data_IF_679009423249
#
_entry.id   IF_679009423249
#
_cell.length_a   1.000
_cell.length_b   1.000
_cell.length_c   1.000
_cell.angle_alpha   90.00
_cell.angle_beta   90.00
_cell.angle_gamma   90.00
#
_symmetry.space_group_name_H-M   'P 1'
#
loop_
_entity.id
_entity.type
_entity.pdbx_description
1 polymer ?
#
# COMPACT_ATOMS: atom_id res chain seq x y z
N UNK A 1 -2.59 6.79 -11.25
CA UNK A 1 -1.42 7.77 -10.61
C UNK A 1 -1.63 7.43 -9.24
N UNK A 2 -1.10 8.03 -8.32
CA UNK A 2 -0.87 7.74 -7.00
C UNK A 2 -2.10 8.46 -6.13
N UNK A 3 -2.56 7.46 -5.19
CA UNK A 3 -3.73 7.88 -4.61
C UNK A 3 -3.24 8.74 -2.83
N UNK A 4 -2.16 8.73 -2.59
CA UNK A 4 -1.74 9.32 -1.56
C UNK A 4 -2.04 10.81 -1.69
N UNK A 5 -2.38 11.31 -0.16
CA UNK A 5 -2.69 12.58 -0.29
C UNK A 5 -4.54 12.92 -0.23
N UNK A 6 -5.20 12.02 -0.40
CA UNK A 6 -6.48 12.07 -0.57
C UNK A 6 -7.24 11.09 0.83
N UNK A 7 -8.10 11.82 1.16
CA UNK A 7 -9.14 11.22 2.39
C UNK A 7 -9.87 9.67 1.76
N UNK A 8 -9.52 9.40 0.58
CA UNK A 8 -10.45 7.90 0.13
C UNK A 8 -9.92 6.53 0.26
N UNK A 9 -10.70 5.84 0.10
CA UNK A 9 -9.97 4.34 0.46
C UNK A 9 -8.85 3.79 -1.05
N UNK A 10 -7.44 4.29 -0.76
CA UNK A 10 -6.36 3.78 -1.75
C UNK A 10 -6.63 2.81 -2.50
N UNK A 11 -6.96 1.47 -1.97
CA UNK A 11 -7.24 0.13 -2.23
C UNK A 11 -8.25 0.17 -3.82
N UNK A 12 -9.41 1.22 -3.57
CA UNK A 12 -10.60 1.40 -4.48
C UNK A 12 -10.01 2.40 -5.81
N UNK A 13 -9.23 3.29 -4.82
CA UNK A 13 -8.77 4.32 -6.37
C UNK A 13 -7.90 3.87 -7.49
N UNK A 14 -6.94 2.56 -6.40
CA UNK A 14 -5.98 2.05 -7.30
C UNK A 14 -6.37 0.83 -7.92
N UNK A 15 -7.62 0.33 -7.54
CA UNK A 15 -8.29 -0.77 -8.13
C UNK A 15 -9.04 -0.24 -9.60
N UNK A 16 -9.36 1.38 -9.77
CA UNK A 16 -9.69 1.80 -10.26
C UNK A 16 -9.10 2.46 -11.55
N UNK A 17 -7.90 2.33 -11.71
CA UNK A 17 -6.00 3.16 -12.54
C UNK A 17 -5.89 1.61 -13.26
N UNK A 18 -5.98 1.78 -14.20
CA UNK A 18 -5.47 0.74 -15.39
C UNK A 18 -3.80 0.21 -14.97
N UNK A 19 -2.82 1.22 -14.13
CA UNK A 19 -1.53 0.88 -13.79
C UNK A 19 -1.90 1.84 -12.32
N UNK A 20 -2.04 0.76 -11.44
CA UNK A 20 -1.78 1.55 -10.33
C UNK A 20 -0.71 2.43 -9.61
N UNK A 21 -0.65 3.32 -9.92
CA UNK A 21 0.91 3.79 -9.29
C UNK A 21 0.96 4.37 -7.52
N UNK A 22 2.19 4.03 -7.22
CA UNK A 22 2.51 3.93 -5.95
C UNK A 22 3.77 5.62 -5.98
N UNK A 23 4.44 5.82 -4.73
CA UNK A 23 5.70 6.90 -4.82
C UNK A 23 6.42 6.19 -3.80
N UNK A 24 8.13 6.14 -4.27
CA UNK A 24 8.92 6.43 -3.54
C UNK A 24 9.59 7.42 -3.06
N UNK A 25 9.44 8.35 -1.69
CA UNK A 25 9.57 9.25 -1.02
C UNK A 25 10.35 9.50 -0.37
N UNK A 26 11.47 10.05 -0.59
CA UNK A 26 12.22 10.60 0.63
C UNK A 26 13.90 9.17 0.58
N UNK A 27 14.57 9.42 1.42
CA UNK A 27 15.98 8.16 1.68
C UNK A 27 15.50 6.77 1.99
N UNK A 28 15.67 5.95 1.44
CA UNK A 28 15.25 4.44 2.15
C UNK A 28 16.25 4.35 3.60
N UNK A 29 15.32 3.91 4.43
CA UNK A 29 16.32 3.50 5.83
C UNK A 29 16.75 2.47 6.15
N UNK A 30 16.96 1.74 4.74
CA UNK A 30 17.90 0.58 5.00
C UNK A 30 19.51 0.84 4.97
N UNK A 31 19.89 0.51 6.80
CA UNK A 31 21.29 0.61 7.12
C UNK A 31 22.50 -0.30 6.41
N UNK A 32 22.63 -0.53 4.80
CA UNK A 32 23.41 -0.95 4.45
C UNK A 32 24.83 -0.30 4.02
N UNK A 33 25.90 -1.03 5.17
CA UNK A 33 26.98 -0.30 5.18
C UNK A 33 28.04 -0.05 3.61
N UNK A 34 28.97 0.77 3.98
CA UNK A 34 29.32 1.83 2.79
C UNK A 34 27.98 2.22 1.96
N UNK A 35 27.01 2.27 1.97
CA UNK A 35 26.52 2.88 1.29
C UNK A 35 25.91 4.40 1.61
N UNK A 36 25.98 5.48 1.15
CA UNK A 36 26.13 6.55 1.61
C UNK A 36 24.51 7.50 2.15
N UNK A 37 24.61 7.52 3.44
CA UNK A 37 23.62 8.17 3.80
C UNK A 37 23.68 10.10 3.61
N UNK A 38 22.60 10.93 2.99
CA UNK A 38 22.44 12.43 2.82
C UNK A 38 22.46 12.52 4.17
N UNK A 39 23.92 13.57 5.26
CA UNK A 39 23.72 14.14 6.23
C UNK A 39 22.41 15.21 6.49
N UNK A 40 22.00 15.85 5.47
CA UNK A 40 21.43 16.74 5.30
C UNK A 40 19.86 16.34 5.30
N UNK A 41 19.57 15.32 5.21
CA UNK A 41 18.50 14.60 4.69
C UNK A 41 17.67 14.73 6.13
N UNK A 42 16.34 15.45 6.17
CA UNK A 42 15.63 15.36 7.26
C UNK A 42 14.43 14.49 6.69
N UNK A 43 14.08 13.70 7.68
CA UNK A 43 12.92 12.61 7.50
C UNK A 43 11.90 13.55 8.12
N UNK A 44 12.03 14.38 8.96
CA UNK A 44 10.38 14.94 9.41
C UNK A 44 9.70 16.11 8.34
N UNK A 45 11.03 16.57 7.31
CA UNK A 45 10.65 17.19 6.32
C UNK A 45 10.30 16.99 5.01
N UNK A 46 10.97 15.62 4.71
CA UNK A 46 10.64 14.97 3.34
C UNK A 46 10.18 13.84 3.67
N UNK A 47 9.83 12.83 4.59
CA UNK A 47 9.13 11.70 5.11
C UNK A 47 10.03 10.72 4.79
N UNK A 48 9.50 9.76 4.90
CA UNK A 48 10.42 7.65 4.73
C UNK A 48 9.33 7.18 3.32
N UNK A 49 10.43 6.58 2.78
CA UNK A 49 9.47 5.22 2.26
C UNK A 49 8.80 4.28 3.06
N UNK A 50 7.62 3.81 3.17
CA UNK A 50 7.53 2.64 3.92
C UNK A 50 6.73 1.33 3.25
N UNK A 51 7.17 0.69 3.17
CA UNK A 51 6.96 -0.78 2.50
C UNK A 51 5.44 -1.03 2.65
N UNK A 52 5.03 -1.00 3.62
CA UNK A 52 3.88 -1.40 3.50
C UNK A 52 2.46 -0.34 3.54
N UNK A 53 2.92 0.96 3.07
CA UNK A 53 2.52 1.77 2.41
C UNK A 53 2.46 1.71 0.58
N UNK A 54 3.85 0.95 0.39
CA UNK A 54 4.05 1.11 -1.03
C UNK A 54 2.89 -0.63 -1.71
N UNK A 55 2.96 -1.39 -0.68
CA UNK A 55 1.77 -2.36 -0.83
C UNK A 55 0.57 -1.99 -1.32
N UNK A 56 -0.12 -0.82 -1.07
CA UNK A 56 -1.30 -0.56 -1.26
C UNK A 56 -1.42 -0.41 -3.00
N UNK A 57 -0.64 -0.52 -3.56
CA UNK A 57 -0.93 -0.19 -4.86
C UNK A 57 -0.46 -1.49 -5.44
N UNK A 58 0.33 -2.40 -5.03
CA UNK A 58 0.44 -4.09 -5.27
C UNK A 58 -0.84 -4.61 -4.77
N UNK A 59 -1.48 -4.71 -3.79
CA UNK A 59 -2.24 -5.16 -3.12
C UNK A 59 -3.47 -5.10 -4.24
N UNK A 60 -3.77 -3.77 -4.50
CA UNK A 60 -5.05 -3.33 -5.41
C UNK A 60 -5.18 -3.82 -6.64
N UNK A 61 -3.92 -3.93 -7.67
CA UNK A 61 -3.58 -4.68 -8.59
C UNK A 61 -3.50 -5.98 -8.95
N UNK A 62 -3.59 -6.83 -7.72
CA UNK A 62 -3.20 -8.36 -7.28
C UNK A 62 -4.72 -8.49 -7.29
N UNK A 63 -5.75 -8.12 -6.53
CA UNK A 63 -6.84 -8.06 -6.31
C UNK A 63 -7.38 -7.93 -7.47
N UNK A 64 -7.49 -7.05 -8.11
CA UNK A 64 -7.63 -6.38 -9.33
C UNK A 64 -7.57 -7.00 -10.37
N UNK A 65 -6.87 -7.86 -10.43
CA UNK A 65 -6.26 -8.34 -11.70
C UNK A 65 -5.26 -7.83 -12.78
N UNK A 66 -4.76 -6.72 -12.77
CA UNK A 66 -4.13 -5.41 -13.21
C UNK A 66 -1.89 -6.51 -13.05
N UNK A 67 -2.14 -6.11 -14.35
CA UNK A 67 -0.81 -6.79 -14.54
C UNK A 67 1.05 -5.99 -14.65
N UNK A 68 0.24 -4.59 -14.12
CA UNK A 68 1.25 -3.93 -13.97
C UNK A 68 0.82 -3.15 -12.33
N UNK A 69 1.75 -2.93 -12.08
CA UNK A 69 1.93 -1.66 -10.68
C UNK A 69 3.44 -0.98 -10.48
N UNK A 70 3.21 0.49 -11.20
CA UNK A 70 4.05 1.38 -11.03
C UNK A 70 4.44 2.23 -9.42
N UNK A 71 5.47 2.77 -9.73
CA UNK A 71 6.02 3.96 -8.87
C UNK A 71 6.93 4.52 -9.29
N UNK A 72 6.36 5.87 -9.06
CA UNK A 72 7.43 7.14 -9.51
C UNK A 72 8.52 7.21 -8.10
N UNK A 73 9.87 7.44 -8.58
CA UNK A 73 10.91 6.40 -7.59
C UNK A 73 11.77 7.35 -7.69
N UNK A 74 12.42 7.34 -6.73
CA UNK A 74 13.29 8.27 -5.99
C UNK A 74 13.17 9.49 -6.02
N UNK A 75 11.75 9.93 -5.93
CA UNK A 75 11.13 11.50 -5.53
C UNK A 75 11.91 11.79 -3.82
N UNK A 76 12.68 12.77 -4.04
CA UNK A 76 13.35 13.65 -2.95
C UNK A 76 14.55 12.88 -2.19
N UNK A 77 14.96 11.62 -3.00
CA UNK A 77 16.19 10.49 -2.23
C UNK A 77 16.93 11.35 -2.29
N UNK A 78 17.55 12.46 -2.30
CA UNK A 78 18.71 13.45 -2.16
C UNK A 78 18.64 14.75 -2.58
N UNK A 79 19.49 15.60 -2.12
CA UNK A 79 19.62 16.97 -2.75
C UNK A 79 20.04 16.53 -4.43
N UNK A 80 19.68 17.92 -5.30
CA UNK A 80 20.11 17.70 -6.52
C UNK A 80 21.64 17.45 -6.54
N UNK A 81 21.68 16.56 -7.94
CA UNK A 81 23.30 16.06 -7.94
C UNK A 81 24.04 15.52 -6.85
N UNK A 82 23.45 15.09 -5.88
CA UNK A 82 24.41 14.71 -4.60
C UNK A 82 23.93 12.91 -4.27
N UNK A 83 23.02 12.63 -5.17
CA UNK A 83 22.45 11.01 -4.93
C UNK A 83 23.24 10.48 -5.86
N UNK A 84 23.58 9.04 -5.48
CA UNK A 84 24.53 7.65 -5.96
C UNK A 84 23.08 6.56 -6.37
N UNK A 85 23.78 6.17 -7.70
CA UNK A 85 23.02 4.92 -7.53
C UNK A 85 22.64 3.60 -6.86
N UNK A 86 24.03 3.63 -5.67
CA UNK A 86 23.91 2.75 -4.65
C UNK A 86 23.03 3.53 -3.52
N UNK A 87 22.27 4.52 -3.53
CA UNK A 87 21.07 4.78 -2.71
C UNK A 87 19.91 4.69 -3.64
N UNK A 88 19.93 4.66 -5.05
CA UNK A 88 18.51 4.99 -5.71
C UNK A 88 18.23 2.76 -5.35
N UNK A 89 19.30 2.05 -6.03
CA UNK A 89 19.32 0.73 -5.79
C UNK A 89 18.56 0.06 -5.10
N UNK A 90 18.62 0.05 -4.14
CA UNK A 90 18.06 -0.30 -2.53
C UNK A 90 16.53 0.13 -2.64
N UNK A 91 16.77 1.24 -2.73
CA UNK A 91 15.23 1.67 -2.88
C UNK A 91 13.94 1.09 -4.31
N UNK A 92 14.72 0.88 -4.93
CA UNK A 92 14.38 -0.01 -5.77
C UNK A 92 13.84 -1.26 -5.61
N UNK A 93 14.90 -1.99 -5.13
CA UNK A 93 14.73 -3.23 -4.57
C UNK A 93 13.38 -3.87 -3.57
N UNK A 94 13.47 -2.65 -2.76
CA UNK A 94 12.55 -2.21 -1.81
C UNK A 94 10.96 -2.23 -1.90
N UNK A 95 10.84 -1.24 -3.64
CA UNK A 95 9.59 -1.70 -4.03
C UNK A 95 9.51 -2.65 -5.00
N UNK A 96 10.46 -3.53 -5.63
CA UNK A 96 10.26 -4.86 -6.52
C UNK A 96 9.46 -5.91 -4.46
N UNK A 97 10.29 -5.80 -3.59
CA UNK A 97 9.56 -6.79 -2.56
C UNK A 97 8.10 -6.39 -2.06
N UNK A 98 8.07 -4.99 -2.24
CA UNK A 98 6.04 -4.22 -2.32
C UNK A 98 5.83 -4.70 -3.45
N UNK A 99 5.91 -5.75 -4.56
CA UNK A 99 5.23 -6.62 -5.50
C UNK A 99 4.85 -5.15 -6.94
N UNK A 100 5.91 -4.07 -6.60
CA UNK A 100 5.73 -3.46 -8.04
C UNK A 100 6.44 -3.64 -9.15
N UNK A 101 6.32 -3.63 -10.24
CA UNK A 101 6.75 -4.56 -11.17
C UNK A 101 7.38 -3.38 -12.56
N UNK A 102 6.64 -2.12 -11.68
CA UNK A 102 7.15 -1.11 -13.16
C UNK A 102 7.84 0.07 -12.55
N UNK A 103 8.90 0.39 -12.66
CA UNK A 103 9.99 1.81 -12.29
C UNK A 103 9.49 2.80 -12.87
N UNK A 104 9.22 3.81 -12.52
CA UNK A 104 9.44 5.02 -12.85
C UNK A 104 10.90 6.07 -12.60
N UNK A 105 11.53 6.15 -13.10
CA UNK A 105 12.53 7.35 -12.46
C UNK A 105 11.96 8.64 -12.39
N UNK A 106 12.07 9.74 -11.24
CA UNK A 106 11.99 10.94 -11.38
C UNK A 106 13.41 11.60 -11.33
N UNK A 107 13.63 12.61 -11.98
CA UNK A 107 13.02 12.53 -13.66
C UNK A 107 14.54 13.68 -13.88
N UNK A 108 14.76 13.92 -15.13
CA UNK A 108 15.83 14.51 -15.64
C UNK A 108 14.39 15.62 -16.19
N UNK A 109 15.03 17.15 -15.84
CA UNK A 109 14.12 18.22 -15.90
C UNK A 109 14.46 18.44 -17.84
N UNK A 110 13.74 18.65 -18.77
CA UNK A 110 13.86 19.07 -20.10
C UNK A 110 14.24 21.03 -19.89
N UNK A 111 15.05 21.12 -20.50
CA UNK A 111 16.10 22.25 -20.36
C UNK A 111 16.05 22.58 -21.73
N UNK A 112 15.85 24.13 -22.29
CA UNK A 112 16.26 24.78 -23.66
C UNK A 112 17.93 24.44 -24.08
N UNK A 113 17.88 24.71 -24.99
CA UNK A 113 19.54 24.68 -25.51
C UNK A 113 20.61 25.98 -24.82
N UNK A 114 19.27 26.93 -24.81
CA UNK A 114 20.17 28.25 -24.17
C UNK A 114 20.16 28.38 -22.78
N UNK A 115 19.75 27.50 -22.00
CA UNK A 115 20.16 27.26 -20.67
C UNK A 115 21.01 26.68 -20.66
N UNK A 116 22.68 27.33 -19.75
CA UNK A 116 23.82 27.05 -18.95
C UNK A 116 23.31 25.58 -18.39
N UNK A 117 24.63 24.69 -18.21
CA UNK A 117 24.13 23.99 -17.21
C UNK A 117 24.46 24.21 -16.17
N UNK A 118 23.81 23.52 -15.39
CA UNK A 118 23.02 21.92 -15.39
C UNK A 118 21.90 22.10 -15.90
N UNK A 119 21.39 23.16 -16.65
CA UNK A 119 19.98 23.20 -17.10
C UNK A 119 18.72 23.58 -15.91
N UNK A 120 17.45 23.73 -16.33
CA UNK A 120 16.43 23.86 -14.80
C UNK A 120 16.62 22.20 -14.57
N UNK A 121 16.36 22.40 -13.15
CA UNK A 121 15.52 21.96 -12.15
C UNK A 121 14.39 21.32 -11.48
N UNK A 122 13.78 19.99 -11.41
CA UNK A 122 12.29 19.76 -11.20
C UNK A 122 12.98 19.30 -9.15
N UNK A 123 12.56 20.43 -8.28
CA UNK A 123 12.21 20.60 -7.40
C UNK A 123 12.69 19.62 -6.13
N UNK A 124 11.79 17.79 -6.64
CA UNK A 124 12.01 17.12 -6.27
C UNK A 124 12.86 15.59 -6.77
N UNK A 125 13.52 15.96 -7.83
CA UNK A 125 14.06 14.83 -8.10
C UNK A 125 15.94 15.19 -8.29
N UNK A 126 16.07 13.46 -7.90
CA UNK A 126 16.86 12.85 -8.11
C UNK A 126 18.10 13.77 -9.16
N UNK A 127 17.42 13.70 -10.15
CA UNK A 127 18.15 14.26 -11.28
C UNK A 127 19.11 13.34 -12.47
N UNK A 128 18.26 11.90 -12.86
CA UNK A 128 18.54 11.23 -13.85
C UNK A 128 18.73 11.24 -15.25
N UNK A 129 18.65 12.74 -15.33
CA UNK A 129 18.93 13.21 -16.66
C UNK A 129 20.17 13.35 -17.57
N UNK A 130 20.70 13.67 -18.36
CA UNK A 130 21.77 14.21 -19.65
C UNK A 130 22.73 14.36 -18.76
N UNK A 131 22.57 15.56 -17.86
CA UNK A 131 23.69 16.38 -17.08
C UNK A 131 24.06 15.88 -16.21
N UNK A 132 23.50 14.74 -15.33
CA UNK A 132 23.91 14.06 -13.74
C UNK A 132 25.12 13.37 -14.37
N UNK A 133 26.05 13.91 -13.17
CA UNK A 133 27.30 12.67 -12.72
C UNK A 133 27.03 11.46 -13.41
N UNK A 134 25.76 10.65 -13.30
CA UNK A 134 26.49 9.16 -13.74
C UNK A 134 25.22 8.57 -14.68
N UNK A 135 25.83 9.36 -16.08
CA UNK A 135 24.69 9.24 -17.00
C UNK A 135 25.30 8.44 -17.90
N UNK A 136 27.07 8.42 -17.54
CA UNK A 136 27.56 6.53 -18.54
C UNK A 136 27.12 5.59 -17.84
N UNK A 137 26.40 5.65 -16.56
CA UNK A 137 26.35 4.39 -15.62
C UNK A 137 25.05 3.72 -15.77
N UNK A 138 24.04 5.12 -15.84
CA UNK A 138 22.46 4.82 -16.66
C UNK A 138 22.17 3.67 -17.05
N UNK A 139 22.70 3.68 -18.15
CA UNK A 139 22.47 2.29 -19.24
C UNK A 139 22.33 0.81 -18.45
N UNK A 140 23.78 0.98 -17.34
CA UNK A 140 23.66 -0.29 -16.80
C UNK A 140 22.41 -0.81 -15.66
N UNK A 141 22.13 0.76 -15.38
CA UNK A 141 21.56 0.38 -14.37
C UNK A 141 19.78 0.10 -14.67
N UNK A 142 19.43 0.91 -15.36
CA UNK A 142 18.26 0.36 -16.21
C UNK A 142 18.43 -0.95 -16.86
N UNK A 143 19.30 -1.36 -17.31
CA UNK A 143 19.28 -2.84 -17.71
C UNK A 143 19.17 -3.70 -16.43
N UNK A 144 19.92 -3.55 -15.16
CA UNK A 144 19.25 -4.47 -14.12
C UNK A 144 17.94 -4.29 -13.92
N UNK A 145 17.41 -2.73 -13.81
CA UNK A 145 15.78 -2.77 -13.71
C UNK A 145 15.04 -3.06 -14.53
N UNK A 146 14.93 -3.43 -15.95
CA UNK A 146 14.82 -3.87 -17.15
C UNK A 146 15.30 -5.36 -16.56
N UNK A 147 15.89 -5.79 -16.45
CA UNK A 147 15.80 -7.60 -16.10
C UNK A 147 14.62 -7.76 -14.95
N UNK A 148 14.65 -7.10 -13.93
CA UNK A 148 13.60 -7.43 -12.28
C UNK A 148 12.34 -7.35 -12.76
N UNK A 149 12.22 -5.69 -13.53
CA UNK A 149 10.59 -5.99 -14.54
C UNK A 149 10.35 -6.89 -15.03
N UNK A 150 11.29 -7.90 -16.41
CA UNK A 150 10.92 -8.41 -16.74
C UNK A 150 10.48 -9.83 -16.27
N UNK A 151 11.17 -10.05 -15.25
CA UNK A 151 10.81 -11.69 -14.42
C UNK A 151 9.34 -11.21 -13.43
N UNK A 152 9.19 -10.16 -13.09
CA UNK A 152 8.10 -10.18 -12.16
C UNK A 152 6.84 -9.82 -13.24
N UNK A 153 6.98 -9.21 -14.34
CA UNK A 153 5.53 -8.96 -14.84
C UNK A 153 5.37 -9.92 -15.78
N UNK A 154 5.83 -11.07 -15.45
CA UNK A 154 6.06 -12.84 -16.12
C UNK A 154 5.50 -13.20 -15.03
N UNK A 155 5.29 -13.31 -13.89
CA UNK A 155 4.87 -13.87 -12.82
C UNK A 155 3.83 -13.70 -12.00
N UNK A 156 3.48 -14.23 -10.89
CA UNK A 156 2.47 -13.98 -10.39
C UNK A 156 2.74 -14.40 -9.13
N UNK A 157 1.77 -13.00 -8.29
CA UNK A 157 2.06 -12.96 -6.72
C UNK A 157 1.80 -14.62 -6.08
N UNK A 158 2.06 -14.89 -5.62
CA UNK A 158 1.60 -16.27 -4.50
C UNK A 158 1.21 -16.28 -2.55
N UNK A 159 0.91 -15.22 -2.89
CA UNK A 159 0.18 -14.38 -1.19
C UNK A 159 -1.08 -15.07 -1.18
N UNK A 160 -1.07 -15.62 0.17
CA UNK A 160 -2.00 -16.96 0.76
C UNK A 160 -2.98 -15.83 1.47
N UNK A 161 -2.54 -14.96 2.29
CA UNK A 161 -3.41 -14.44 2.91
C UNK A 161 -3.94 -12.83 2.20
N UNK A 162 -5.27 -12.31 2.82
CA UNK A 162 -5.49 -10.88 2.96
C UNK A 162 -5.37 -9.82 3.82
N UNK A 163 -5.31 -9.05 4.29
CA UNK A 163 -5.57 -8.08 5.05
C UNK A 163 -6.25 -7.19 4.82
N UNK A 164 -7.52 -7.04 6.06
CA UNK A 164 -8.68 -6.10 5.92
C UNK A 164 -8.03 -4.69 6.12
N UNK A 165 -8.45 -3.92 5.31
CA UNK A 165 -8.44 -2.27 5.78
C UNK A 165 -9.49 -1.71 5.95
N UNK A 166 -9.55 -1.17 7.39
CA UNK A 166 -10.63 -0.84 8.27
C UNK A 166 -10.90 0.91 7.84
N UNK A 167 -10.76 1.16 6.62
CA UNK A 167 -11.03 2.73 6.51
C UNK A 167 -12.27 3.69 7.02
N UNK A 168 -12.94 2.89 7.74
CA UNK A 168 -14.12 3.56 8.16
C UNK A 168 -13.63 4.20 9.56
N UNK A 169 -12.62 3.44 10.30
CA UNK A 169 -11.99 3.46 11.24
C UNK A 169 -10.87 5.16 11.52
N UNK A 170 -10.20 4.75 9.89
CA UNK A 170 -9.32 5.84 9.91
C UNK A 170 -10.11 7.23 9.26
N UNK A 171 -11.36 7.25 9.02
CA UNK A 171 -12.32 8.51 8.08
C UNK A 171 -12.59 8.66 9.97
N UNK A 172 -12.64 8.29 11.03
CA UNK A 172 -13.72 8.71 12.12
C UNK A 172 -12.72 9.04 13.02
N UNK A 173 -11.34 8.26 13.63
CA UNK A 173 -10.82 8.71 14.33
C UNK A 173 -9.76 10.61 13.96
N UNK A 174 -10.18 11.13 15.10
CA UNK A 174 -9.63 12.01 14.92
C UNK A 174 -8.86 12.45 16.57
N UNK A 175 -7.50 13.04 16.43
CA UNK A 175 -7.16 12.85 17.75
C UNK A 175 -7.20 14.62 18.22
N UNK A 176 -7.79 14.91 17.59
CA UNK A 176 -7.89 16.35 18.00
C UNK A 176 -9.22 17.41 17.80
N UNK A 177 -9.94 17.73 18.90
CA UNK A 177 -11.06 18.60 18.73
C UNK A 177 -10.50 19.71 17.88
N UNK A 178 -10.27 20.08 17.36
CA UNK A 178 -9.92 21.24 16.28
C UNK A 178 -9.86 21.03 14.95
N UNK A 179 -9.15 19.54 15.17
CA UNK A 179 -9.07 18.41 13.70
C UNK A 179 -10.66 17.92 12.95
N UNK A 180 -11.47 17.82 14.00
CA UNK A 180 -12.83 17.60 13.52
C UNK A 180 -13.73 18.11 12.23
N UNK A 181 -13.02 19.23 12.10
CA UNK A 181 -13.17 20.26 10.75
C UNK A 181 -12.32 20.30 9.69
N UNK A 182 -11.08 19.97 9.80
CA UNK A 182 -9.89 19.47 9.19
C UNK A 182 -10.32 18.09 8.07
N UNK A 183 -9.96 18.06 6.68
CA UNK A 183 -9.71 16.90 5.90
C UNK A 183 -8.44 16.22 5.93
N UNK A 184 -8.50 14.89 6.72
CA UNK A 184 -7.69 14.33 7.23
C UNK A 184 -7.26 13.63 5.64
N UNK A 185 -6.30 14.30 5.51
CA UNK A 185 -4.88 13.68 4.42
C UNK A 185 -4.02 12.45 4.82
N UNK A 186 -4.52 11.27 3.74
CA UNK A 186 -3.37 10.10 3.88
C UNK A 186 -2.35 9.90 3.36
N UNK A 187 -0.69 10.11 3.74
CA UNK A 187 -0.07 10.69 2.99
C UNK A 187 0.94 9.14 3.00
N UNK A 188 1.71 8.82 1.89
CA UNK A 188 2.40 7.51 2.23
C UNK A 188 4.27 8.20 2.61
N UNK A 189 4.26 9.40 2.88
CA UNK A 189 5.63 9.74 3.44
C UNK A 189 5.55 9.71 4.97
N UNK A 190 4.28 9.74 5.55
CA UNK A 190 4.07 9.95 6.96
C UNK A 190 3.10 8.65 7.46
N UNK A 191 3.46 7.53 7.30
CA UNK A 191 2.59 6.81 8.14
C UNK A 191 2.56 6.49 9.74
N UNK A 192 2.96 7.14 10.67
CA UNK A 192 3.05 7.55 11.92
C UNK A 192 2.02 8.02 12.11
N UNK A 193 1.58 9.30 11.02
CA UNK A 193 0.19 10.06 11.47
C UNK A 193 -1.18 9.00 11.44
N UNK A 194 -0.82 8.14 10.72
CA UNK A 194 -2.04 7.85 10.13
C UNK A 194 -2.51 5.45 10.67
N UNK A 195 -1.25 5.78 9.93
CA UNK A 195 -1.55 3.48 9.38
C UNK A 195 -0.66 3.10 11.22
N UNK A 196 0.64 3.37 10.98
CA UNK A 196 0.63 3.01 12.79
C UNK A 196 0.20 3.74 13.78
N UNK A 197 -0.97 4.30 14.29
CA UNK A 197 -1.95 4.75 15.01
C UNK A 197 -3.02 3.69 14.87
N UNK A 198 -3.04 2.86 14.19
CA UNK A 198 -4.17 1.61 14.06
C UNK A 198 -3.81 0.14 14.28
N UNK A 199 -4.05 -0.97 14.58
CA UNK A 199 -3.94 -2.34 14.76
C UNK A 199 -3.44 -2.32 13.54
N UNK A 200 -4.10 -2.15 12.23
CA UNK A 200 -3.19 -3.05 10.90
C UNK A 200 -2.46 -2.65 10.62
N UNK A 201 -1.63 -1.47 11.44
CA UNK A 201 -0.41 -0.78 11.12
C UNK A 201 0.85 -2.37 12.19
N UNK A 202 0.37 -2.48 12.91
CA UNK A 202 1.05 -3.00 13.71
C UNK A 202 1.33 -4.86 13.21
N UNK A 203 0.18 -5.12 12.87
CA UNK A 203 -0.43 -6.48 12.55
C UNK A 203 0.00 -7.19 11.01
N UNK A 204 0.52 -5.44 10.16
CA UNK A 204 1.22 -5.26 8.94
C UNK A 204 2.70 -5.83 8.95
N UNK A 205 3.08 -5.09 9.97
CA UNK A 205 5.09 -5.29 10.30
C UNK A 205 5.08 -6.80 10.76
N UNK A 206 4.08 -6.98 11.86
CA UNK A 206 4.44 -8.26 12.77
C UNK A 206 4.29 -9.20 11.75
N UNK A 207 3.46 -9.48 10.71
CA UNK A 207 3.26 -11.11 9.64
C UNK A 207 4.33 -10.97 8.97
N UNK A 208 4.86 -9.35 8.11
CA UNK A 208 6.15 -9.45 7.28
C UNK A 208 7.51 -9.57 8.34
N UNK A 209 7.51 -9.63 9.61
CA UNK A 209 8.44 -9.97 10.61
C UNK A 209 8.77 -11.71 10.46
N UNK A 210 7.15 -12.08 10.72
CA UNK A 210 6.97 -13.30 11.06
C UNK A 210 7.65 -14.76 9.56
N UNK A 211 7.35 -13.65 8.41
CA UNK A 211 7.74 -14.31 7.12
C UNK A 211 6.55 -14.53 6.17
N UNK A 212 5.14 -13.92 6.89
CA UNK A 212 4.23 -13.74 5.69
C UNK A 212 3.85 -12.74 5.15
N UNK A 213 3.53 -13.21 4.22
CA UNK A 213 3.16 -11.57 3.01
C UNK A 213 1.77 -11.73 2.54
N UNK A 214 1.03 -10.75 2.26
CA UNK A 214 -0.33 -10.56 2.39
C UNK A 214 -0.61 -9.70 1.49
N UNK A 215 -1.67 -9.63 0.63
CA UNK A 215 -2.27 -8.11 0.34
C UNK A 215 -3.49 -7.31 0.90
N UNK A 216 -3.55 -6.80 1.03
CA UNK A 216 -4.76 -5.66 1.48
C UNK A 216 -5.74 -5.80 0.50
N UNK A 217 -6.73 -5.55 1.35
CA UNK A 217 -8.22 -5.92 0.65
C UNK A 217 -9.34 -4.49 0.93
N UNK A 218 -9.85 -3.87 0.52
CA UNK A 218 -11.62 -2.99 0.64
C UNK A 218 -12.47 -3.71 0.79
N UNK A 219 -13.15 -2.89 1.55
CA UNK A 219 -14.90 -3.61 1.58
C UNK A 219 -15.50 -3.61 0.49
N UNK A 220 -15.39 -2.97 -0.58
CA UNK A 220 -15.84 -3.18 -2.09
C UNK A 220 -15.06 -4.54 -2.44
N UNK A 221 -14.02 -4.78 -2.41
CA UNK A 221 -13.44 -5.75 -2.93
C UNK A 221 -13.60 -6.87 -2.20
N UNK A 222 -14.10 -7.30 -1.00
CA UNK A 222 -14.43 -8.40 -0.35
C UNK A 222 -16.00 -8.29 -0.64
N UNK A 223 -16.75 -7.32 -1.00
CA UNK A 223 -17.85 -7.53 -1.73
C UNK A 223 -18.09 -8.21 -3.03
N UNK A 224 -16.88 -7.72 -3.39
CA UNK A 224 -16.94 -8.43 -5.56
C UNK A 224 -16.03 -9.77 -5.59
N UNK A 225 -15.83 -10.46 -4.22
CA UNK A 225 -14.69 -11.27 -4.70
C UNK A 225 -15.82 -12.61 -3.86
N UNK A 226 -15.96 -13.91 -4.61
CA UNK A 226 -16.66 -14.46 -4.06
C UNK A 226 -15.43 -16.06 -3.36
N UNK A 227 -16.13 -17.14 -2.65
CA UNK A 227 -15.72 -18.10 -2.01
C UNK A 227 -15.86 -19.41 -2.61
N UNK A 228 -14.56 -20.34 -2.95
CA UNK A 228 -14.75 -21.48 -3.66
C UNK A 228 -14.03 -22.58 -3.07
N UNK A 229 -14.73 -23.64 -2.78
CA UNK A 229 -13.84 -25.07 -2.11
C UNK A 229 -12.72 -24.21 -0.90
N UNK A 230 -13.20 -23.31 -0.17
CA UNK A 230 -12.61 -23.21 0.99
C UNK A 230 -11.17 -21.83 1.12
N UNK A 231 -11.58 -21.04 -0.41
CA UNK A 231 -10.95 -20.02 -1.09
C UNK A 231 -11.29 -18.87 -1.18
N UNK A 232 -11.09 -17.97 -1.09
CA UNK A 232 -11.35 -16.92 -1.57
C UNK A 232 -11.21 -16.57 -3.00
N UNK A 233 -11.86 -15.98 -3.96
CA UNK A 233 -11.07 -15.27 -5.56
C UNK A 233 -12.00 -14.31 -5.85
N UNK A 234 -11.08 -13.37 -5.99
CA UNK A 234 -10.86 -11.93 -6.26
C UNK A 234 -11.57 -11.81 -7.57
N UNK A 235 -11.87 -10.37 -7.83
CA UNK A 235 -12.39 -9.87 -9.47
C UNK A 235 -11.29 -10.30 -10.14
N UNK A 236 -9.80 -9.99 -9.88
CA UNK A 236 -8.88 -10.49 -10.49
C UNK A 236 -8.44 -11.77 -11.12
N UNK A 237 -9.29 -13.01 -10.20
CA UNK A 237 -9.02 -13.81 -10.31
C UNK A 237 -7.90 -14.29 -9.30
N UNK A 238 -6.98 -13.90 -8.29
CA UNK A 238 -6.01 -14.12 -7.50
C UNK A 238 -6.96 -14.68 -6.38
N UNK A 239 -6.47 -15.58 -5.91
CA UNK A 239 -7.08 -16.98 -4.80
C UNK A 239 -6.03 -16.95 -3.92
N UNK A 240 -7.02 -16.70 -2.62
CA UNK A 240 -6.59 -16.48 -0.84
C UNK A 240 -7.18 -17.33 -0.43
N UNK A 241 -6.56 -18.15 0.98
CA UNK A 241 -7.07 -18.71 1.72
C UNK A 241 -7.62 -18.69 2.66
N UNK A 242 -7.22 -16.99 3.43
CA UNK A 242 -7.24 -16.67 4.50
C UNK A 242 -7.48 -15.12 4.60
N UNK A 243 -8.43 -15.04 5.24
CA UNK A 243 -8.70 -13.20 5.65
C UNK A 243 -8.41 -12.69 6.96
N UNK A 244 -7.71 -11.91 7.28
CA UNK A 244 -6.95 -11.26 8.67
C UNK A 244 -8.05 -10.35 8.78
N UNK A 245 -8.53 -9.80 9.44
CA UNK A 245 -8.89 -8.43 10.23
C UNK A 245 -8.56 -8.31 11.08
N UNK A 246 -8.25 -7.03 10.94
CA UNK A 246 -7.47 -5.78 12.14
C UNK A 246 -8.67 -6.07 13.11
N UNK A 247 -8.36 -5.60 14.06
CA UNK A 247 -8.83 -4.92 15.15
C UNK A 247 -9.71 -3.60 15.24
N UNK A 248 -10.74 -3.32 14.54
CA UNK A 248 -11.98 -2.13 14.01
C UNK A 248 -13.23 -2.68 14.73
N UNK A 249 -13.68 -0.67 14.99
CA UNK A 249 -14.70 -0.50 15.33
C UNK A 249 -15.64 -0.86 14.70
N UNK A 250 -15.38 -0.13 13.20
CA UNK A 250 -16.64 -0.05 12.35
C UNK A 250 -16.40 -1.02 11.51
N UNK A 251 -17.38 -2.15 10.96
CA UNK A 251 -17.28 -2.69 9.49
C UNK A 251 -18.80 -2.28 9.13
N UNK A 252 -18.88 -2.29 7.74
CA UNK A 252 -20.12 -2.11 6.81
C UNK A 252 -20.66 -3.09 6.99
N UNK A 253 -22.20 -3.48 7.04
CA UNK A 253 -23.06 -5.07 7.18
C UNK A 253 -22.86 -5.42 6.05
N UNK A 254 -22.68 -5.24 4.72
CA UNK A 254 -22.39 -5.84 3.33
C UNK A 254 -20.99 -6.29 3.59
N UNK A 255 -20.25 -6.04 4.06
CA UNK A 255 -18.18 -6.63 4.09
C UNK A 255 -18.64 -7.86 5.27
N UNK A 256 -19.77 -7.68 6.64
CA UNK A 256 -19.83 -8.12 7.81
C UNK A 256 -20.48 -10.21 7.12
N UNK A 257 -21.92 -9.35 5.95
CA UNK A 257 -22.53 -10.59 5.17
C UNK A 257 -21.43 -11.14 4.35
N UNK A 258 -20.60 -10.92 3.66
CA UNK A 258 -19.90 -11.49 2.52
C UNK A 258 -18.67 -12.32 3.31
N UNK A 259 -18.34 -11.71 4.57
CA UNK A 259 -17.26 -12.35 5.82
C UNK A 259 -17.94 -13.71 6.00
N UNK A 260 -19.34 -14.03 6.65
CA UNK A 260 -20.21 -14.56 6.65
C UNK A 260 -20.18 -15.65 5.93
N UNK A 261 -20.90 -15.31 4.89
CA UNK A 261 -20.84 -16.15 3.23
C UNK A 261 -19.43 -16.92 3.26
N UNK A 262 -17.68 -16.04 3.28
CA UNK A 262 -17.15 -16.86 3.60
C UNK A 262 -16.84 -18.25 4.09
N UNK A 263 -16.86 -17.81 5.79
CA UNK A 263 -17.02 -18.38 6.73
C UNK A 263 -17.65 -19.78 6.40
N UNK A 264 -19.28 -19.69 5.93
CA UNK A 264 -19.94 -20.96 5.60
C UNK A 264 -19.45 -21.63 4.31
N UNK A 265 -18.49 -21.31 3.43
CA UNK A 265 -17.81 -21.86 2.49
C UNK A 265 -16.60 -22.44 2.77
N UNK A 266 -15.85 -22.35 4.22
CA UNK A 266 -14.72 -22.69 4.68
C UNK A 266 -13.55 -21.84 4.64
N UNK A 267 -13.91 -20.92 4.13
CA UNK A 267 -12.63 -19.62 4.47
C UNK A 267 -11.92 -19.34 5.49
N UNK A 268 -10.44 -19.56 5.86
CA UNK A 268 -10.06 -19.16 7.05
C UNK A 268 -10.31 -17.80 7.42
N UNK A 269 -10.84 -17.47 8.34
CA UNK A 269 -10.94 -16.14 9.34
C UNK A 269 -10.79 -15.79 10.41
N UNK A 270 -9.50 -14.76 10.32
CA UNK A 270 -9.01 -14.69 11.74
C UNK A 270 -8.95 -13.11 12.20
N UNK A 271 -10.15 -12.83 12.88
CA UNK A 271 -10.83 -11.54 13.85
C UNK A 271 -9.12 -11.26 14.86
N UNK A 272 -8.04 -10.67 14.45
CA UNK A 272 -7.27 -10.24 15.61
C UNK A 272 -7.79 -9.31 16.56
N UNK A 273 -7.43 -10.08 17.90
CA UNK A 273 -8.13 -9.35 19.16
C UNK A 273 -9.38 -9.71 19.48
N UNK A 274 -10.42 -8.68 18.45
CA UNK A 274 -11.84 -8.64 18.65
C UNK A 274 -11.94 -8.43 17.38
N UNK A 275 -13.89 -8.92 16.98
CA UNK A 275 -14.31 -9.14 16.20
C UNK A 275 -14.94 -7.24 16.47
N UNK A 276 -15.46 -6.26 15.20
CA UNK A 276 -16.15 -4.76 15.29
C UNK A 276 -17.08 -5.01 15.52
N UNK A 277 -17.39 -3.77 15.69
CA UNK A 277 -18.57 -3.69 17.08
C UNK A 277 -19.90 -2.76 16.50
N UNK A 278 -19.61 -2.47 15.77
CA UNK A 278 -20.97 -1.28 14.86
C UNK A 278 -20.72 -0.81 13.41
N UNK A 279 -21.89 -0.63 13.02
CA UNK A 279 -22.08 -0.05 11.17
C UNK A 279 -21.32 1.56 11.40
N UNK A 280 -20.97 1.73 10.18
CA UNK A 280 -20.38 3.21 10.10
C UNK A 280 -21.72 3.92 9.45
N UNK A 281 -22.10 5.04 9.59
CA UNK A 281 -23.11 5.95 9.07
C UNK A 281 -23.99 6.40 9.62
N UNK A 282 -24.50 7.70 9.32
CA UNK A 282 -25.21 8.57 10.28
C UNK A 282 -26.87 8.04 10.97
N UNK A 283 -27.20 7.32 9.61
CA UNK A 283 -28.62 6.80 10.01
C UNK A 283 -28.57 5.38 9.95
N UNK A 284 -27.90 4.23 10.59
CA UNK A 284 -28.22 2.86 11.35
C UNK A 284 -29.31 2.54 11.54
N UNK A 285 -30.01 2.27 11.12
CA UNK A 285 -31.70 1.67 11.68
C UNK A 285 -31.18 0.48 12.68
N UNK A 286 -32.35 0.17 13.51
CA UNK A 286 -32.51 -0.72 14.96
C UNK A 286 -32.24 -1.90 14.40
N UNK A 287 -32.83 -2.65 12.65
CA UNK A 287 -33.02 -3.62 12.14
C UNK A 287 -31.49 -4.01 11.64
N UNK A 288 -31.06 -2.78 10.47
CA UNK A 288 -29.40 -3.25 10.62
C UNK A 288 -28.52 -3.99 11.38
N UNK A 289 -28.80 -3.30 12.81
CA UNK A 289 -27.89 -3.45 14.47
C UNK A 289 -27.86 -4.48 14.63
N UNK A 290 -29.89 -4.96 14.65
CA UNK A 290 -29.66 -6.36 15.26
C UNK A 290 -29.31 -7.14 14.55
N UNK A 291 -29.55 -7.10 12.99
CA UNK A 291 -28.88 -7.89 11.58
C UNK A 291 -27.13 -8.12 11.87
N UNK A 292 -26.47 -6.97 11.98
CA UNK A 292 -25.11 -6.95 12.28
C UNK A 292 -24.82 -7.74 13.61
N UNK A 293 -25.22 -7.69 14.65
CA UNK A 293 -24.84 -8.74 15.81
C UNK A 293 -25.36 -9.88 15.75
N UNK A 294 -26.67 -10.56 15.19
CA UNK A 294 -26.86 -11.59 14.81
C UNK A 294 -25.61 -12.00 13.51
N UNK A 295 -25.93 -11.61 12.94
CA UNK A 295 -24.06 -12.08 11.88
C UNK A 295 -23.03 -12.19 12.39
N UNK A 296 -22.58 -11.31 13.64
CA UNK A 296 -21.36 -11.55 14.33
C UNK A 296 -21.45 -13.35 15.29
N UNK A 297 -22.65 -13.18 15.67
CA UNK A 297 -22.87 -13.80 16.43
C UNK A 297 -23.28 -15.96 15.68
N UNK A 298 -23.20 -15.74 14.37
CA UNK A 298 -23.29 -16.76 13.55
C UNK A 298 -21.86 -17.25 13.10
N UNK A 299 -21.07 -15.99 12.67
CA UNK A 299 -19.65 -16.11 12.60
C UNK A 299 -18.63 -16.89 13.58
N UNK A 300 -19.26 -16.38 14.72
CA UNK A 300 -18.74 -17.03 15.47
C UNK A 300 -18.46 -18.36 16.07
N UNK A 301 -19.52 -19.00 15.43
CA UNK A 301 -19.98 -20.43 15.41
C UNK A 301 -19.29 -21.31 14.30
N UNK A 302 -18.73 -20.85 13.90
CA UNK A 302 -17.97 -21.60 12.67
C UNK A 302 -16.75 -22.01 12.75
N UNK A 303 -16.36 -23.13 12.70
CA UNK A 303 -14.80 -23.52 12.99
C UNK A 303 -13.60 -23.16 12.65
N UNK A 304 -13.64 -22.60 11.61
CA UNK A 304 -12.64 -22.17 10.49
C UNK A 304 -12.32 -20.59 10.71
N UNK A 305 -13.30 -19.92 11.77
CA UNK A 305 -12.79 -18.51 12.37
C UNK A 305 -12.65 -18.66 13.82
N UNK A 306 -11.14 -18.11 13.93
CA UNK A 306 -10.52 -17.55 14.80
C UNK A 306 -10.61 -16.06 15.26
N UNK A 307 -10.80 -16.14 16.85
CA UNK A 307 -10.81 -14.58 17.46
C UNK A 307 -10.14 -14.39 18.65
#
# INVERSE_FOLDING_TARGET
EQAHGTPANWLDLYGASDIPQTESFGASPLNIKNVRIDKVYNEKSFGRPDKMLLKFASSASHVMGKSLTSSETATWLGDHFKVALSQAKPQIDELYISGINHIMLTCGAYSPKEIDFPGWRFYPAANFGITSAFKETIPNFSLYVARCQHLLQNSSTDNEVLLYVPMHDFWTESDDEDSRSKLKMFTIHNPDTWFYRQDIGDIARTMKREGFDFDYISDRQIVMSNAVNGKIVTPGKSVYTTIVVPCCKRMPLSTLQQLRLFAEKGVQIVFAYRMPRDIPGYHVSEKQRKEFYSLLDEIKGYNNVQI
#
